data_IF_945593393641
#
_entry.id   IF_945593393641
#
_cell.length_a   1.000
_cell.length_b   1.000
_cell.length_c   1.000
_cell.angle_alpha   90.00
_cell.angle_beta   90.00
_cell.angle_gamma   90.00
#
_symmetry.space_group_name_H-M   'P 1'
#
loop_
_entity.id
_entity.type
_entity.pdbx_description
1 polymer ?
#
# COMPACT_ATOMS: atom_id res chain seq x y z
N UNK A 1 15.06 -14.56 -28.00
CA UNK A 1 14.88 -14.39 -26.10
C UNK A 1 15.44 -16.22 -25.80
N UNK A 2 15.93 -16.02 -24.70
CA UNK A 2 16.28 -17.14 -24.29
C UNK A 2 14.85 -17.76 -23.27
N UNK A 3 14.51 -18.99 -23.27
CA UNK A 3 13.68 -19.36 -21.95
C UNK A 3 13.69 -20.77 -21.35
N UNK A 4 14.00 -20.27 -20.36
CA UNK A 4 14.48 -21.48 -18.97
C UNK A 4 12.65 -21.85 -18.58
N UNK A 5 12.76 -22.81 -17.97
CA UNK A 5 11.34 -23.63 -17.01
C UNK A 5 12.06 -24.22 -16.24
N UNK A 6 11.53 -23.56 -14.88
CA UNK A 6 11.42 -23.93 -13.46
C UNK A 6 10.13 -24.94 -13.47
N UNK A 7 10.35 -26.50 -12.61
CA UNK A 7 9.44 -27.14 -11.83
C UNK A 7 9.81 -27.10 -10.38
N UNK A 8 8.25 -26.73 -10.06
CA UNK A 8 7.95 -26.52 -8.87
C UNK A 8 6.96 -28.08 -8.42
N UNK A 9 7.24 -28.11 -6.80
CA UNK A 9 6.89 -29.62 -6.17
C UNK A 9 5.93 -28.83 -5.48
N UNK A 10 4.41 -28.90 -4.82
CA UNK A 10 3.74 -28.78 -3.62
C UNK A 10 3.50 -29.91 -2.70
N UNK A 11 3.68 -29.92 -1.63
CA UNK A 11 3.03 -31.20 -0.55
C UNK A 11 1.79 -30.93 0.06
N UNK A 12 0.74 -31.19 -0.67
CA UNK A 12 -0.64 -31.54 -0.29
C UNK A 12 -1.03 -31.13 1.05
N UNK A 13 0.36 -32.02 2.07
CA UNK A 13 0.10 -32.03 3.51
C UNK A 13 0.44 -31.14 4.34
N UNK A 14 0.98 -29.81 3.29
CA UNK A 14 1.10 -28.97 3.95
C UNK A 14 0.58 -27.48 3.47
N UNK A 15 -0.07 -27.01 4.74
CA UNK A 15 -1.34 -25.61 4.59
C UNK A 15 -0.79 -24.71 3.11
N UNK A 16 0.39 -24.54 3.71
CA UNK A 16 1.12 -23.53 3.03
C UNK A 16 0.93 -23.95 1.29
N UNK A 17 1.46 -24.70 1.13
CA UNK A 17 1.74 -25.52 0.05
C UNK A 17 0.44 -26.11 -1.04
N UNK A 18 -0.44 -26.14 -0.02
CA UNK A 18 -1.79 -26.94 -0.77
C UNK A 18 -2.48 -25.41 -0.99
N UNK A 19 -2.38 -24.05 -0.35
CA UNK A 19 -3.29 -22.76 -0.23
C UNK A 19 -2.50 -22.37 -1.84
N UNK A 20 -0.92 -22.25 -2.09
CA UNK A 20 -0.55 -21.63 -2.85
C UNK A 20 -0.80 -22.35 -4.46
N UNK A 21 -0.66 -23.57 -4.34
CA UNK A 21 -1.11 -25.18 -5.35
C UNK A 21 -2.36 -24.32 -5.74
N UNK A 22 -3.31 -24.22 -4.96
CA UNK A 22 -4.83 -23.18 -5.18
C UNK A 22 -5.17 -22.89 -6.01
N UNK A 23 -4.14 -21.16 -5.40
CA UNK A 23 -4.14 -20.07 -5.79
C UNK A 23 -3.41 -20.55 -7.51
N UNK A 24 -2.44 -21.05 -7.71
CA UNK A 24 -1.04 -20.76 -9.35
C UNK A 24 -2.21 -22.14 -9.76
N UNK A 25 -2.72 -22.96 -9.28
CA UNK A 25 -3.63 -23.84 -10.58
C UNK A 25 -4.69 -23.03 -11.05
N UNK A 26 -5.69 -21.94 -10.35
CA UNK A 26 -6.55 -21.12 -11.14
C UNK A 26 -6.04 -20.04 -11.99
N UNK A 27 -4.48 -20.07 -12.61
CA UNK A 27 -3.80 -18.68 -12.76
C UNK A 27 -3.95 -18.88 -14.42
N UNK A 28 -4.37 -18.42 -15.59
CA UNK A 28 -4.01 -18.53 -16.62
C UNK A 28 -2.72 -18.55 -17.19
N UNK A 29 -2.01 -17.46 -16.45
CA UNK A 29 -0.44 -16.92 -16.51
C UNK A 29 0.35 -17.16 -15.87
N UNK A 30 0.81 -18.40 -14.95
CA UNK A 30 1.32 -18.61 -13.94
C UNK A 30 2.57 -18.24 -13.57
N UNK A 31 3.26 -18.35 -15.03
CA UNK A 31 4.47 -17.37 -14.71
C UNK A 31 4.92 -16.53 -14.23
N UNK A 32 3.84 -15.19 -14.94
CA UNK A 32 3.33 -13.65 -14.56
C UNK A 32 3.24 -13.75 -13.02
N UNK A 33 1.96 -14.42 -13.12
CA UNK A 33 1.68 -14.46 -11.41
C UNK A 33 2.58 -14.64 -10.84
N UNK A 34 3.66 -15.49 -10.44
CA UNK A 34 5.05 -15.84 -9.70
C UNK A 34 5.83 -14.45 -9.65
N UNK A 35 6.13 -14.34 -11.40
CA UNK A 35 6.83 -13.24 -11.69
C UNK A 35 6.26 -12.07 -10.53
N UNK A 36 5.24 -11.24 -10.40
CA UNK A 36 4.59 -10.30 -9.84
C UNK A 36 4.93 -10.29 -8.41
N UNK A 37 4.61 -11.31 -7.91
CA UNK A 37 4.26 -12.32 -6.55
C UNK A 37 5.29 -12.24 -5.60
N UNK A 38 7.03 -12.62 -6.31
CA UNK A 38 8.39 -12.65 -6.57
C UNK A 38 8.74 -11.46 -5.85
N UNK A 39 8.82 -10.33 -7.49
CA UNK A 39 9.17 -8.81 -7.25
C UNK A 39 8.42 -8.24 -6.41
N UNK A 40 7.06 -8.76 -5.92
CA UNK A 40 6.16 -7.46 -5.02
C UNK A 40 6.79 -8.35 -3.20
N UNK A 41 6.76 -9.62 -3.01
CA UNK A 41 7.79 -9.70 -2.05
C UNK A 41 9.90 -9.54 -1.63
N UNK A 42 9.92 -9.31 -2.61
CA UNK A 42 11.31 -9.07 -2.96
C UNK A 42 11.57 -7.49 -2.66
N UNK A 43 10.59 -6.46 -2.98
CA UNK A 43 10.38 -5.43 -2.78
C UNK A 43 11.40 -5.07 -4.40
N UNK A 44 11.41 -5.28 -5.25
CA UNK A 44 11.83 -5.49 -6.75
C UNK A 44 10.47 -4.98 -7.79
N UNK A 45 9.07 -5.82 -7.43
CA UNK A 45 7.72 -5.11 -7.54
C UNK A 45 7.62 -3.83 -7.32
N UNK A 46 7.14 -3.14 -8.42
CA UNK A 46 6.95 -1.55 -8.18
C UNK A 46 6.63 -1.58 -7.12
N UNK A 47 7.41 -1.03 -5.46
CA UNK A 47 7.13 -0.79 -4.59
C UNK A 47 6.58 0.77 -4.81
N UNK A 48 5.51 1.06 -5.29
CA UNK A 48 4.24 2.05 -5.34
C UNK A 48 3.65 1.42 -4.17
N UNK A 49 3.72 0.77 -2.89
CA UNK A 49 3.11 1.20 -1.90
C UNK A 49 3.82 3.09 -2.00
N UNK A 50 2.85 3.38 -2.59
CA UNK A 50 2.80 5.15 -3.27
C UNK A 50 2.79 5.25 -2.54
N UNK A 51 3.79 6.28 -1.46
CA UNK A 51 3.46 7.42 -0.77
C UNK A 51 2.75 7.88 -0.56
N UNK A 52 2.07 8.83 -1.81
CA UNK A 52 0.99 9.76 -2.47
C UNK A 52 0.07 8.85 -2.48
N UNK A 53 -0.29 7.78 -2.45
CA UNK A 53 -1.97 6.61 -2.59
C UNK A 53 -1.58 6.73 -1.14
N UNK A 54 -0.91 6.86 -0.20
CA UNK A 54 -0.91 6.72 1.62
C UNK A 54 -1.46 7.98 1.68
N UNK A 55 -0.94 9.39 1.31
CA UNK A 55 -0.87 10.57 2.02
C UNK A 55 -2.71 10.54 1.64
N UNK A 56 -2.42 10.60 0.19
CA UNK A 56 -4.02 10.84 -0.63
C UNK A 56 -5.21 10.04 0.39
N UNK A 57 -4.80 8.90 0.69
CA UNK A 57 -6.18 8.15 1.45
C UNK A 57 -6.02 8.78 3.19
N UNK A 58 -4.95 9.26 4.02
CA UNK A 58 -5.18 9.95 4.97
C UNK A 58 -5.38 11.27 4.70
N UNK A 59 -5.28 12.32 3.52
CA UNK A 59 -6.41 13.39 3.42
C UNK A 59 -7.76 13.35 3.35
N UNK A 60 -7.94 11.85 2.56
CA UNK A 60 -9.32 11.95 2.06
C UNK A 60 -10.15 11.40 3.73
N UNK A 61 -9.73 10.67 4.28
CA UNK A 61 -10.10 10.45 5.47
C UNK A 61 -10.34 11.46 6.41
N UNK A 62 -9.43 12.72 6.56
CA UNK A 62 -9.23 13.60 7.65
C UNK A 62 -10.75 14.72 7.04
N UNK A 63 -11.07 14.86 5.75
CA UNK A 63 -11.82 15.63 5.42
C UNK A 63 -13.25 14.58 5.77
N UNK A 64 -13.57 13.71 5.66
CA UNK A 64 -14.71 13.26 5.57
C UNK A 64 -14.80 13.35 7.41
N UNK A 65 -13.89 13.34 8.07
CA UNK A 65 -13.68 12.97 9.42
C UNK A 65 -14.40 14.57 9.72
N UNK A 66 -14.29 15.94 9.19
CA UNK A 66 -14.65 17.13 9.44
C UNK A 66 -13.01 18.20 9.34
N UNK A 67 -11.75 17.22 9.62
CA UNK A 67 -10.70 18.09 9.35
C UNK A 67 -10.14 18.02 10.67
N UNK A 68 -9.16 18.53 10.77
CA UNK A 68 -8.41 18.68 12.11
C UNK A 68 -8.81 19.84 12.62
N UNK A 69 -8.84 20.32 13.73
CA UNK A 69 -9.11 21.53 14.50
C UNK A 69 -7.91 21.64 15.11
N UNK A 70 -7.08 22.39 14.43
CA UNK A 70 -5.98 23.31 16.09
C UNK A 70 -6.37 24.16 16.72
N UNK A 71 -6.71 23.10 17.48
CA UNK A 71 -7.56 24.55 18.53
C UNK A 71 -6.26 25.49 19.02
N UNK A 72 -6.14 26.70 18.62
CA UNK A 72 -5.55 27.52 18.84
C UNK A 72 -6.50 28.21 19.92
N UNK A 73 -5.55 27.83 21.23
CA UNK A 73 -5.78 28.98 22.09
C UNK A 73 -5.69 30.02 22.49
N UNK A 74 -5.82 31.07 21.99
CA UNK A 74 -5.36 32.53 21.84
C UNK A 74 -6.70 32.95 21.27
N UNK A 75 -7.47 33.29 22.47
CA UNK A 75 -8.95 34.45 22.26
C UNK A 75 -8.29 35.56 21.72
N UNK A 76 -8.89 36.10 20.89
CA UNK A 76 -9.46 37.10 20.14
C UNK A 76 -9.85 37.21 18.96
N UNK A 77 -11.07 38.02 18.32
CA UNK A 77 -11.90 37.58 17.99
C UNK A 77 -11.45 37.76 16.60
N UNK A 78 -12.68 37.19 15.57
CA UNK A 78 -12.54 37.38 13.85
C UNK A 78 -11.01 37.11 12.85
N UNK A 79 -11.23 35.54 13.31
CA UNK A 79 -10.39 34.65 12.18
C UNK A 79 -11.49 33.57 11.99
N UNK A 80 -12.56 33.30 11.14
CA UNK A 80 -12.71 32.50 9.80
C UNK A 80 -11.64 31.50 10.11
N UNK A 81 -11.47 30.16 10.83
CA UNK A 81 -11.09 29.14 10.85
C UNK A 81 -10.45 28.39 9.72
N UNK A 82 -9.51 28.91 8.86
CA UNK A 82 -9.26 28.01 7.91
C UNK A 82 -8.70 26.64 8.36
N UNK A 83 -9.48 25.94 8.60
CA UNK A 83 -9.07 24.12 8.45
C UNK A 83 -8.40 23.72 7.12
N UNK A 84 -7.00 24.07 7.23
CA UNK A 84 -5.70 23.72 6.68
C UNK A 84 -4.69 22.77 7.08
N UNK A 85 -4.70 21.92 7.07
CA UNK A 85 -3.84 20.83 7.52
C UNK A 85 -2.61 21.33 7.19
N UNK A 86 -1.72 21.35 8.00
CA UNK A 86 -0.22 22.06 7.59
C UNK A 86 0.15 20.91 6.96
N UNK A 87 0.79 21.64 5.34
CA UNK A 87 1.05 20.73 4.27
C UNK A 87 2.25 19.53 4.75
N UNK A 88 3.01 19.62 6.23
CA UNK A 88 4.15 19.44 6.40
C UNK A 88 3.78 17.84 7.35
N UNK A 89 2.25 17.93 7.75
CA UNK A 89 1.80 16.42 8.68
C UNK A 89 2.38 15.36 7.73
N UNK A 90 2.13 15.18 6.49
CA UNK A 90 2.51 14.22 5.31
C UNK A 90 4.29 13.94 5.33
N UNK A 91 4.88 14.90 5.92
CA UNK A 91 5.98 14.98 6.08
C UNK A 91 7.35 13.35 7.01
N UNK A 92 5.73 12.92 8.14
CA UNK A 92 6.37 11.68 8.84
C UNK A 92 6.30 10.85 7.88
N UNK A 93 5.77 10.48 6.90
CA UNK A 93 5.89 9.39 5.84
C UNK A 93 6.90 9.31 4.76
N UNK A 94 7.73 10.42 5.06
CA UNK A 94 9.33 10.50 4.41
C UNK A 94 10.32 9.22 4.89
N UNK A 95 10.19 9.10 6.41
CA UNK A 95 10.98 8.07 6.62
C UNK A 95 10.66 6.51 6.86
N UNK A 96 9.69 6.41 5.91
CA UNK A 96 9.07 4.94 5.69
C UNK A 96 9.48 4.59 4.49
#
# INVERSE_FOLDING_TARGET
>A
MTVKRLNLSFSLDRKDDLEVFNILSKQKYKTDYVIKAVLSYTGKGNKTFDKETIKQAVKEAIAECGGITTGNSRKDNDDCIQHELPDNIFDMFDNL
#
